data_IF_821555691374
#
_entry.id   IF_821555691374
#
_cell.length_a   1.000
_cell.length_b   1.000
_cell.length_c   1.000
_cell.angle_alpha   90.00
_cell.angle_beta   90.00
_cell.angle_gamma   90.00
#
_symmetry.space_group_name_H-M   'P 1'
#
loop_
_entity.id
_entity.type
_entity.pdbx_description
1 polymer ?
#
# COMPACT_ATOMS: atom_id res chain seq x y z
N UNK A 1 -23.24 9.42 4.30
CA UNK A 1 -24.09 10.23 3.86
C UNK A 1 -23.01 11.86 3.37
N UNK A 2 -23.19 12.12 2.06
CA UNK A 2 -22.46 13.26 2.34
C UNK A 2 -23.11 14.64 2.65
N UNK A 3 -22.21 15.46 3.53
CA UNK A 3 -22.94 16.62 4.21
C UNK A 3 -22.12 18.10 3.75
N UNK A 4 -22.92 19.03 3.08
CA UNK A 4 -22.25 19.87 3.16
C UNK A 4 -21.86 20.57 4.64
N UNK A 5 -20.58 20.87 4.44
CA UNK A 5 -19.68 21.46 5.98
C UNK A 5 -19.21 22.40 5.90
N UNK A 6 -18.83 23.61 6.82
CA UNK A 6 -18.48 24.53 6.41
C UNK A 6 -17.41 25.21 5.55
N UNK A 7 -16.85 23.79 5.47
CA UNK A 7 -15.45 24.64 4.45
C UNK A 7 -15.63 24.71 2.91
N UNK A 8 -16.23 23.50 3.01
CA UNK A 8 -17.42 23.60 0.92
C UNK A 8 -18.18 24.79 0.82
N UNK A 9 -18.83 25.20 2.03
CA UNK A 9 -20.06 26.34 2.00
C UNK A 9 -19.18 27.34 1.97
N UNK A 10 -18.03 27.62 2.54
CA UNK A 10 -17.17 29.34 3.17
C UNK A 10 -16.31 28.90 1.52
N UNK A 11 -15.59 27.57 0.82
CA UNK A 11 -15.55 27.70 -0.41
C UNK A 11 -15.73 28.43 -1.27
N UNK A 12 -17.19 27.53 -1.68
CA UNK A 12 -18.58 27.97 -2.46
C UNK A 12 -18.73 29.92 -2.37
N UNK A 13 -18.66 30.34 -1.02
CA UNK A 13 -18.97 31.53 -1.09
C UNK A 13 -18.12 32.52 -1.54
N UNK A 14 -16.65 32.40 -0.77
CA UNK A 14 -15.47 33.15 -1.06
C UNK A 14 -15.03 32.96 -3.12
N UNK A 15 -15.15 32.12 -3.42
CA UNK A 15 -15.65 32.17 -5.06
C UNK A 15 -16.40 32.89 -5.58
N UNK A 16 -17.37 32.42 -5.35
CA UNK A 16 -18.54 33.52 -5.60
C UNK A 16 -18.41 34.78 -5.42
N UNK A 17 -17.86 35.46 -4.30
CA UNK A 17 -18.02 36.92 -4.23
C UNK A 17 -16.62 37.49 -4.69
N UNK A 18 -15.63 36.59 -5.06
CA UNK A 18 -14.21 37.06 -5.91
C UNK A 18 -15.07 37.30 -7.68
N UNK A 19 -16.12 37.34 -7.67
CA UNK A 19 -16.90 37.74 -9.35
C UNK A 19 -17.59 38.54 -8.70
N UNK A 20 -18.81 38.43 -8.02
CA UNK A 20 -19.46 38.79 -7.78
C UNK A 20 -19.89 40.20 -6.97
N UNK A 21 -20.55 41.43 -6.75
CA UNK A 21 -20.38 42.48 -5.81
C UNK A 21 -21.69 42.39 -4.86
N UNK A 22 -21.94 40.95 -4.98
CA UNK A 22 -23.25 40.50 -4.12
C UNK A 22 -22.89 39.63 -2.91
N UNK A 23 -23.89 39.77 -1.81
CA UNK A 23 -23.18 38.89 -0.61
C UNK A 23 -24.09 37.52 -1.54
N UNK A 24 -23.06 36.67 -0.56
CA UNK A 24 -23.83 35.34 -0.91
C UNK A 24 -23.45 34.85 0.55
N UNK A 25 -24.55 33.50 0.66
CA UNK A 25 -24.87 32.61 1.81
C UNK A 25 -25.42 31.66 1.50
N UNK A 26 -24.22 30.52 1.93
CA UNK A 26 -25.37 28.98 2.16
C UNK A 26 -25.28 28.30 3.51
N UNK A 27 -26.93 27.96 3.16
CA UNK A 27 -27.16 27.31 4.63
C UNK A 27 -27.33 25.99 4.04
N UNK A 28 -27.23 25.28 5.25
CA UNK A 28 -27.13 23.57 5.23
C UNK A 28 -28.91 23.66 5.74
N UNK A 29 -29.19 22.08 5.90
CA UNK A 29 -30.28 21.46 5.80
C UNK A 29 -31.57 22.13 6.85
N UNK A 30 -30.83 22.95 7.89
CA UNK A 30 -31.77 23.00 8.66
C UNK A 30 -31.53 24.92 8.54
N UNK A 31 -31.55 25.38 8.07
CA UNK A 31 -31.58 26.64 7.55
C UNK A 31 -30.64 27.90 8.20
N UNK A 32 -29.66 27.04 8.75
CA UNK A 32 -28.28 27.57 9.26
C UNK A 32 -27.14 28.31 8.42
N UNK A 33 -27.16 29.15 8.37
CA UNK A 33 -26.05 29.99 7.89
C UNK A 33 -24.81 29.58 7.56
N UNK A 34 -23.80 28.49 7.25
CA UNK A 34 -22.73 28.01 7.51
C UNK A 34 -21.43 28.22 6.39
N UNK A 35 -21.51 29.48 5.08
CA UNK A 35 -20.91 29.75 4.48
C UNK A 35 -21.44 31.35 4.31
N UNK A 36 -21.04 32.50 5.06
CA UNK A 36 -21.16 34.14 4.38
C UNK A 36 -20.03 34.65 3.66
N UNK A 37 -20.31 35.51 2.96
CA UNK A 37 -19.81 36.86 2.60
C UNK A 37 -19.21 37.79 4.17
N UNK A 38 -20.69 37.46 4.85
CA UNK A 38 -20.62 38.71 5.83
C UNK A 38 -20.66 37.80 7.48
N UNK A 39 -19.53 38.01 8.04
CA UNK A 39 -18.75 36.88 9.21
C UNK A 39 -20.01 37.03 10.22
N UNK A 40 -20.57 38.08 10.18
CA UNK A 40 -21.51 38.45 11.38
C UNK A 40 -23.24 37.12 11.48
N UNK A 41 -23.33 36.87 10.16
CA UNK A 41 -24.13 36.35 10.12
C UNK A 41 -24.22 34.78 10.11
N UNK A 42 -22.42 34.22 10.32
CA UNK A 42 -22.51 32.82 10.55
C UNK A 42 -23.23 32.53 11.78
N UNK A 43 -23.82 30.77 11.85
CA UNK A 43 -24.23 30.15 12.45
C UNK A 43 -25.60 30.94 13.09
N UNK A 44 -26.30 31.87 12.09
CA UNK A 44 -27.88 32.65 12.25
C UNK A 44 -28.80 31.69 11.52
N UNK A 45 -30.25 31.21 12.17
CA UNK A 45 -30.71 30.95 11.17
C UNK A 45 -31.78 32.02 9.58
N UNK A 46 -31.56 31.51 8.81
CA UNK A 46 -32.24 32.76 7.73
C UNK A 46 -33.66 31.99 6.87
N UNK A 47 -34.49 32.96 7.95
CA UNK A 47 -36.10 32.85 7.10
C UNK A 47 -35.88 32.47 5.81
N UNK A 48 -35.81 32.83 4.82
CA UNK A 48 -36.02 32.51 3.23
C UNK A 48 -34.97 31.16 2.64
N UNK A 49 -34.40 30.82 3.78
CA UNK A 49 -34.50 29.46 3.66
C UNK A 49 -35.04 28.23 3.91
N UNK A 50 -35.40 28.56 5.44
CA UNK A 50 -36.69 27.61 5.49
C UNK A 50 -37.81 27.80 4.73
N UNK A 51 -38.47 28.71 4.07
CA UNK A 51 -38.90 28.37 2.86
C UNK A 51 -38.72 27.94 1.87
N UNK A 52 -37.85 28.16 1.46
CA UNK A 52 -36.70 26.76 0.74
C UNK A 52 -37.42 25.51 0.61
N UNK A 53 -36.36 25.37 1.88
CA UNK A 53 -36.22 23.74 2.41
C UNK A 53 -37.53 23.32 2.81
N UNK A 54 -38.65 23.91 3.33
CA UNK A 54 -40.18 23.42 2.99
C UNK A 54 -40.72 23.05 1.85
N UNK A 55 -41.10 23.75 0.53
CA UNK A 55 -41.17 23.43 -0.21
C UNK A 55 -40.20 23.25 -1.80
N UNK A 56 -39.02 23.27 -1.25
CA UNK A 56 -37.83 23.14 -2.77
C UNK A 56 -38.05 23.42 -3.55
N UNK A 57 -38.53 24.75 -3.06
CA UNK A 57 -38.61 25.81 -4.68
C UNK A 57 -38.18 27.32 -4.29
N UNK A 58 -37.60 27.37 -5.39
CA UNK A 58 -36.82 29.22 -5.14
C UNK A 58 -37.83 30.26 -4.39
N UNK A 59 -37.12 30.86 -3.52
CA UNK A 59 -38.02 31.89 -2.98
C UNK A 59 -37.11 33.06 -3.19
N UNK A 60 -38.38 34.23 -3.56
CA UNK A 60 -37.48 35.39 -3.94
C UNK A 60 -38.00 36.40 -2.90
N UNK A 61 -37.48 37.51 -2.60
CA UNK A 61 -38.15 38.82 -1.47
C UNK A 61 -37.52 39.77 -2.40
N UNK A 62 -38.23 40.34 -2.42
CA UNK A 62 -38.10 42.03 -2.91
C UNK A 62 -38.12 42.88 -1.82
N UNK A 63 -37.92 44.16 -2.00
CA UNK A 63 -37.49 45.05 -1.35
C UNK A 63 -38.52 45.64 -1.00
N UNK A 64 -39.99 45.67 -1.44
CA UNK A 64 -41.23 45.53 -0.40
C UNK A 64 -41.57 44.67 0.55
N UNK A 65 -41.55 43.47 0.20
CA UNK A 65 -41.51 41.88 1.16
C UNK A 65 -40.30 42.20 2.28
N UNK A 66 -39.72 42.90 1.99
CA UNK A 66 -38.58 42.82 3.00
C UNK A 66 -38.94 43.50 4.33
N UNK A 67 -40.05 44.66 4.09
CA UNK A 67 -40.35 45.91 4.88
C UNK A 67 -41.18 44.84 5.99
N UNK A 68 -41.71 44.16 5.34
CA UNK A 68 -42.59 42.93 6.36
C UNK A 68 -42.15 41.81 7.07
N UNK A 69 -40.69 41.35 6.68
CA UNK A 69 -40.18 40.64 7.41
C UNK A 69 -38.75 40.57 7.92
N UNK A 70 -38.99 40.88 9.42
CA UNK A 70 -37.87 41.15 10.11
C UNK A 70 -36.69 40.57 10.29
N UNK A 71 -35.84 41.75 9.70
CA UNK A 71 -34.15 41.43 9.61
C UNK A 71 -33.68 41.05 8.56
N UNK A 72 -34.60 40.07 7.54
CA UNK A 72 -34.50 40.13 5.59
C UNK A 72 -33.70 41.10 5.05
N UNK A 73 -33.29 40.43 4.49
CA UNK A 73 -32.44 41.63 2.89
C UNK A 73 -33.14 41.28 1.90
N UNK A 74 -33.97 42.26 0.73
CA UNK A 74 -33.80 41.30 -0.33
C UNK A 74 -32.72 40.48 -1.05
N UNK A 75 -33.47 39.65 -1.43
CA UNK A 75 -32.66 38.65 -1.95
C UNK A 75 -33.37 37.42 -2.99
N UNK A 76 -32.42 36.41 -3.71
CA UNK A 76 -32.94 35.29 -4.02
C UNK A 76 -32.07 33.95 -3.36
N UNK A 77 -33.06 32.99 -2.69
CA UNK A 77 -32.99 31.97 -2.49
C UNK A 77 -33.15 30.65 -2.67
N UNK A 78 -32.39 29.72 -3.38
CA UNK A 78 -31.76 28.59 -4.33
C UNK A 78 -32.19 27.78 -3.64
N UNK A 79 -32.91 26.51 -3.88
CA UNK A 79 -32.54 24.90 -3.38
C UNK A 79 -31.11 24.60 -3.56
N UNK A 80 -30.52 24.17 -3.11
CA UNK A 80 -28.97 23.08 -3.35
C UNK A 80 -29.40 22.11 -3.38
N UNK A 81 -29.32 21.00 -4.10
CA UNK A 81 -29.77 19.64 -4.77
C UNK A 81 -28.29 19.06 -4.98
N UNK A 82 -28.17 17.92 -4.70
CA UNK A 82 -27.30 16.85 -5.06
C UNK A 82 -27.91 15.38 -4.66
N UNK A 83 -27.48 14.49 -5.88
CA UNK A 83 -28.08 13.27 -6.80
C UNK A 83 -30.06 13.16 -6.03
N UNK A 84 -30.24 14.63 -6.72
CA UNK A 84 -32.03 14.80 -6.33
C UNK A 84 -32.64 15.01 -4.83
N UNK A 85 -31.44 15.33 -4.09
CA UNK A 85 -32.00 15.59 -2.60
C UNK A 85 -31.47 16.69 -2.29
N UNK A 86 -32.57 17.11 -1.39
CA UNK A 86 -32.02 18.70 -1.06
C UNK A 86 -30.86 18.85 -0.32
N UNK A 87 -29.74 19.32 -0.17
CA UNK A 87 -28.59 19.67 0.62
C UNK A 87 -28.31 20.65 1.66
N UNK A 88 -29.16 21.81 0.89
CA UNK A 88 -29.14 23.12 1.80
C UNK A 88 -29.53 23.84 0.82
N UNK A 89 -29.39 25.72 0.97
CA UNK A 89 -29.61 26.42 0.41
C UNK A 89 -28.66 27.64 -0.20
N UNK A 90 -28.68 28.46 -1.28
CA UNK A 90 -27.96 28.94 -1.39
C UNK A 90 -28.85 30.66 -1.96
N UNK A 91 -28.17 31.74 -0.81
CA UNK A 91 -28.77 33.22 -0.54
C UNK A 91 -28.29 34.11 -1.24
N UNK A 92 -28.33 34.91 -2.55
CA UNK A 92 -27.87 35.79 -2.71
C UNK A 92 -28.19 37.10 -2.74
N UNK A 93 -28.01 37.86 -2.18
CA UNK A 93 -28.23 39.66 -2.06
C UNK A 93 -28.81 40.38 -2.75
N UNK A 94 -29.89 41.01 -2.96
CA UNK A 94 -30.04 41.83 -4.22
C UNK A 94 -31.46 42.05 -4.88
N UNK A 95 -31.83 43.32 -5.44
CA UNK A 95 -32.93 42.89 -5.96
C UNK A 95 -33.21 41.86 -6.76
N UNK A 96 -34.48 40.58 -6.62
CA UNK A 96 -34.58 39.70 -7.53
C UNK A 96 -33.93 40.00 -9.09
N UNK A 97 -34.84 40.93 -9.91
CA UNK A 97 -34.41 40.68 -11.27
C UNK A 97 -33.25 41.01 -11.50
N UNK A 98 -32.14 41.55 -10.77
CA UNK A 98 -30.77 41.45 -11.18
C UNK A 98 -29.58 40.36 -10.39
N UNK A 99 -30.36 39.47 -9.44
CA UNK A 99 -29.50 38.35 -8.78
C UNK A 99 -29.65 37.27 -9.16
N UNK A 100 -30.81 37.07 -9.62
CA UNK A 100 -31.66 35.78 -10.15
C UNK A 100 -30.87 35.55 -10.79
N UNK A 101 -30.39 35.97 -11.74
CA UNK A 101 -29.30 34.71 -12.65
C UNK A 101 -27.84 34.31 -12.36
N UNK A 102 -27.30 35.48 -11.77
CA UNK A 102 -26.08 35.15 -11.16
C UNK A 102 -26.13 34.24 -9.92
N UNK A 103 -27.62 34.20 -9.40
CA UNK A 103 -27.91 33.03 -8.15
C UNK A 103 -27.86 31.55 -8.89
N UNK A 104 -28.48 31.17 -9.99
CA UNK A 104 -28.71 30.11 -10.79
C UNK A 104 -27.24 29.74 -11.38
N UNK A 105 -26.16 30.60 -11.71
CA UNK A 105 -25.06 30.60 -12.01
C UNK A 105 -24.20 29.88 -10.99
N UNK A 106 -24.45 30.84 -9.44
CA UNK A 106 -23.44 30.23 -8.40
C UNK A 106 -24.37 29.11 -8.00
N UNK A 107 -25.29 28.56 -7.81
CA UNK A 107 -25.91 27.36 -7.75
C UNK A 107 -25.42 25.71 -8.29
N UNK A 108 -25.34 26.41 -9.81
CA UNK A 108 -25.08 25.32 -10.74
C UNK A 108 -23.60 25.01 -10.36
N UNK A 109 -22.48 25.96 -10.00
CA UNK A 109 -21.24 25.77 -9.38
C UNK A 109 -21.27 25.40 -8.09
N UNK A 110 -21.94 25.08 -7.60
CA UNK A 110 -21.73 24.86 -5.93
C UNK A 110 -22.68 23.34 -5.78
N UNK A 111 -23.30 23.01 -6.54
CA UNK A 111 -23.77 21.74 -7.40
C UNK A 111 -22.76 20.73 -7.69
N UNK A 112 -21.74 21.24 -8.64
CA UNK A 112 -20.75 21.05 -9.52
C UNK A 112 -19.46 20.50 -8.47
N UNK A 113 -19.23 21.69 -7.48
CA UNK A 113 -18.18 21.22 -6.54
C UNK A 113 -18.27 20.78 -5.60
N UNK A 114 -19.66 20.39 -5.53
CA UNK A 114 -20.13 19.43 -4.24
C UNK A 114 -20.43 18.08 -4.75
N UNK A 115 -20.45 17.61 -6.05
CA UNK A 115 -20.72 16.59 -7.00
C UNK A 115 -18.79 15.83 -6.86
N UNK A 116 -18.17 16.94 -7.09
CA UNK A 116 -16.43 16.54 -7.24
C UNK A 116 -15.90 15.97 -6.29
N UNK A 117 -16.35 16.50 -4.60
CA UNK A 117 -15.92 16.19 -3.67
C UNK A 117 -16.39 14.95 -3.04
N UNK A 118 -17.81 14.79 -3.45
CA UNK A 118 -18.63 13.58 -3.09
C UNK A 118 -17.82 12.19 -3.93
N UNK A 119 -17.53 12.79 -5.30
CA UNK A 119 -16.81 11.96 -6.36
C UNK A 119 -15.42 11.15 -5.61
N UNK A 120 -15.00 11.85 -5.33
CA UNK A 120 -13.29 12.34 -4.18
C UNK A 120 -13.10 11.53 -3.09
N UNK A 121 -14.20 11.72 -2.70
CA UNK A 121 -14.30 11.12 -1.33
C UNK A 121 -14.45 9.45 -1.05
N UNK A 122 -15.91 9.27 -2.10
CA UNK A 122 -16.08 7.95 -2.46
C UNK A 122 -14.85 7.33 -3.16
N UNK A 123 -14.36 8.02 -3.85
CA UNK A 123 -12.95 7.17 -4.39
C UNK A 123 -11.93 6.72 -3.61
N UNK A 124 -11.92 7.85 -2.75
CA UNK A 124 -10.58 7.21 -1.72
C UNK A 124 -11.06 6.57 -0.50
N UNK A 125 -12.55 6.27 -0.23
CA UNK A 125 -12.88 5.26 0.38
C UNK A 125 -12.91 4.35 -0.34
N UNK A 126 -12.93 3.72 -1.39
CA UNK A 126 -12.94 2.35 -2.26
C UNK A 126 -11.69 1.94 -2.46
N UNK A 127 -10.52 3.06 -2.53
CA UNK A 127 -9.25 2.70 -2.41
C UNK A 127 -8.85 2.34 -1.22
N UNK A 128 -9.19 2.97 0.10
CA UNK A 128 -8.44 2.60 1.57
C UNK A 128 -8.97 1.33 1.11
N UNK A 129 -10.74 1.07 1.46
CA UNK A 129 -11.23 -0.43 1.77
C UNK A 129 -10.31 -1.39 0.57
N UNK A 130 -10.50 -1.06 -0.17
CA UNK A 130 -9.30 -2.09 -1.12
C UNK A 130 -8.11 -2.54 -0.53
N UNK A 131 -7.14 -1.26 0.02
CA UNK A 131 -6.15 -1.47 0.76
C UNK A 131 -6.43 -2.62 1.78
N UNK A 132 -7.39 -2.35 2.59
CA UNK A 132 -7.23 -2.89 3.57
C UNK A 132 -8.25 -4.38 3.77
N UNK A 133 -8.63 -4.65 2.64
CA UNK A 133 -9.19 -5.99 2.19
C UNK A 133 -8.03 -6.73 1.37
N UNK A 134 -6.90 -6.03 0.73
CA UNK A 134 -5.81 -6.68 0.13
C UNK A 134 -5.10 -7.39 1.38
N UNK A 135 -4.91 -6.21 1.98
CA UNK A 135 -3.78 -6.81 3.47
C UNK A 135 -4.59 -8.25 3.89
N UNK A 136 -5.48 -7.98 4.11
CA UNK A 136 -6.46 -9.32 5.09
C UNK A 136 -6.42 -10.09 4.04
N UNK A 137 -6.89 -10.43 2.48
CA UNK A 137 -6.83 -11.47 1.62
C UNK A 137 -5.79 -12.05 1.31
N UNK A 138 -4.14 -11.22 1.91
CA UNK A 138 -3.09 -12.40 2.16
C UNK A 138 -2.56 -12.67 3.19
N UNK A 139 -3.48 -12.91 4.33
CA UNK A 139 -3.31 -13.66 5.57
C UNK A 139 -3.74 -15.02 4.99
N UNK A 140 -3.02 -15.80 5.74
CA UNK A 140 -2.95 -17.41 6.04
C UNK A 140 -4.54 -17.84 5.94
N UNK A 141 -5.05 -17.19 7.42
CA UNK A 141 -6.52 -17.78 7.72
C UNK A 141 -7.35 -16.57 7.59
N UNK A 142 -7.81 -16.34 6.15
CA UNK A 142 -8.35 -15.13 5.48
C UNK A 142 -9.71 -16.47 5.10
N UNK A 143 -10.50 -15.63 5.62
CA UNK A 143 -12.11 -16.43 5.73
C UNK A 143 -12.87 -16.39 3.92
N UNK A 144 -13.58 -17.30 3.53
CA UNK A 144 -14.11 -16.99 2.31
C UNK A 144 -14.80 -15.81 1.89
N UNK A 145 -15.57 -15.18 2.94
CA UNK A 145 -16.67 -14.01 3.16
C UNK A 145 -15.77 -12.84 2.39
N UNK A 146 -14.41 -12.98 3.23
CA UNK A 146 -13.52 -11.47 2.44
C UNK A 146 -13.38 -11.86 1.01
N UNK A 147 -13.41 -13.11 0.20
CA UNK A 147 -13.19 -13.25 -1.29
C UNK A 147 -14.21 -13.02 -1.59
N UNK A 148 -15.84 -13.03 -1.35
CA UNK A 148 -16.84 -12.72 -2.45
C UNK A 148 -16.25 -10.86 -2.08
N UNK A 149 -16.29 -10.88 -1.22
CA UNK A 149 -16.52 -9.23 -1.26
C UNK A 149 -14.84 -8.23 -1.97
N UNK A 150 -13.81 -9.15 -1.99
CA UNK A 150 -13.17 -8.67 -3.42
C UNK A 150 -13.69 -8.73 -4.55
N UNK A 151 -14.32 -9.75 -4.75
CA UNK A 151 -14.99 -9.85 -5.99
C UNK A 151 -16.21 -8.61 -6.57
N UNK A 152 -16.39 -8.45 -5.50
CA UNK A 152 -17.37 -7.30 -5.21
C UNK A 152 -17.01 -5.69 -5.59
N UNK A 153 -15.72 -5.35 -5.04
CA UNK A 153 -14.81 -4.39 -4.94
C UNK A 153 -13.86 -4.40 -6.59
N UNK A 154 -13.93 -5.68 -7.62
CA UNK A 154 -13.17 -5.80 -8.92
C UNK A 154 -12.24 -5.96 -8.58
N UNK A 155 -11.81 -6.79 -7.67
CA UNK A 155 -10.44 -6.99 -7.57
C UNK A 155 -10.88 -8.55 -7.93
N UNK A 156 -9.82 -9.10 -8.73
CA UNK A 156 -9.89 -10.86 -9.57
C UNK A 156 -9.11 -11.38 -8.42
N UNK A 157 -9.88 -12.17 -7.31
CA UNK A 157 -9.06 -13.17 -6.45
C UNK A 157 -8.80 -14.22 -7.32
N UNK A 158 -9.46 -14.57 -8.45
CA UNK A 158 -9.66 -16.08 -9.15
C UNK A 158 -8.16 -16.41 -10.12
N UNK A 159 -7.68 -15.00 -10.23
CA UNK A 159 -6.92 -14.83 -11.25
C UNK A 159 -4.94 -14.93 -10.96
N UNK A 160 -4.43 -16.06 -11.76
CA UNK A 160 -2.59 -16.26 -11.23
C UNK A 160 -2.55 -14.70 -11.38
N UNK A 161 -1.87 -14.83 -10.34
CA UNK A 161 -1.09 -13.59 -9.78
C UNK A 161 0.96 -14.42 -8.99
N UNK A 162 1.77 -13.40 -9.72
CA UNK A 162 3.33 -13.17 -8.96
C UNK A 162 3.51 -12.57 -7.94
N UNK A 163 3.83 -13.35 -6.16
CA UNK A 163 4.42 -12.32 -5.83
C UNK A 163 5.28 -11.69 -5.84
N UNK A 164 5.76 -10.45 -5.71
CA UNK A 164 7.25 -9.36 -5.77
C UNK A 164 7.18 -9.18 -4.07
N UNK A 165 7.95 -9.07 -3.65
CA UNK A 165 8.17 -8.00 -2.42
C UNK A 165 9.26 -7.12 -2.53
N UNK A 166 9.37 -5.68 -2.11
CA UNK A 166 9.89 -4.99 -2.67
C UNK A 166 10.31 -4.13 -0.89
N UNK A 167 11.72 -4.81 -0.69
CA UNK A 167 12.36 -4.22 0.67
C UNK A 167 13.09 -2.89 0.22
N UNK A 168 12.47 -1.84 0.97
CA UNK A 168 12.74 -0.22 1.16
C UNK A 168 13.46 0.52 2.45
N UNK A 169 14.64 1.16 1.98
CA UNK A 169 14.99 2.41 2.86
C UNK A 169 13.58 3.02 3.51
N UNK A 170 14.35 3.61 4.65
CA UNK A 170 13.66 4.50 5.42
C UNK A 170 13.23 5.81 4.87
N UNK A 171 11.83 5.73 4.24
CA UNK A 171 11.83 6.58 3.45
C UNK A 171 9.96 6.67 2.99
N UNK A 172 9.43 7.32 4.08
CA UNK A 172 7.52 6.55 4.16
C UNK A 172 6.98 7.19 3.32
N UNK A 173 7.52 8.08 1.97
CA UNK A 173 6.60 8.45 0.88
C UNK A 173 7.27 7.43 -0.11
N UNK A 174 8.19 7.01 -0.37
CA UNK A 174 8.89 6.11 -1.47
C UNK A 174 7.78 4.93 -1.91
N UNK A 175 7.26 4.57 -1.11
CA UNK A 175 6.48 3.30 -1.17
C UNK A 175 4.83 3.02 -2.01
N UNK A 176 4.32 4.84 -1.70
CA UNK A 176 3.20 4.92 -2.44
C UNK A 176 3.41 5.91 -3.88
N UNK A 177 4.77 6.28 -3.84
CA UNK A 177 5.49 6.44 -5.39
C UNK A 177 5.74 5.78 -6.34
N UNK A 178 6.05 4.65 -6.03
CA UNK A 178 6.25 3.47 -6.44
C UNK A 178 5.77 2.37 -6.57
N UNK A 179 4.48 2.42 -5.63
CA UNK A 179 3.21 1.45 -5.89
C UNK A 179 2.14 2.25 -6.91
N UNK A 180 1.71 3.66 -7.06
CA UNK A 180 1.32 4.11 -8.36
C UNK A 180 1.93 4.58 -9.50
N UNK A 181 3.68 4.24 -9.76
CA UNK A 181 4.44 4.32 -10.56
C UNK A 181 4.24 2.58 -11.06
N UNK A 182 4.43 1.92 -10.39
CA UNK A 182 4.01 0.26 -10.77
C UNK A 182 2.96 -0.10 -11.15
N UNK A 183 1.52 0.47 -10.62
CA UNK A 183 0.46 0.38 -11.30
C UNK A 183 -0.27 1.10 -12.35
N UNK A 184 0.44 1.96 -13.32
CA UNK A 184 0.19 2.98 -13.87
C UNK A 184 0.99 2.20 -15.19
N UNK A 185 1.71 1.13 -14.99
CA UNK A 185 2.61 0.52 -16.13
C UNK A 185 2.01 -0.94 -15.69
N UNK A 186 1.41 -1.83 -15.11
CA UNK A 186 1.19 -2.83 -14.73
C UNK A 186 -0.44 -2.97 -14.41
N UNK A 187 -0.90 -2.82 -15.10
CA UNK A 187 -2.89 -3.49 -14.76
C UNK A 187 -2.71 -4.87 -14.09
N UNK A 188 -4.06 -4.75 -13.09
CA UNK A 188 -4.29 -5.74 -12.44
C UNK A 188 -2.99 -6.10 -11.36
N UNK A 189 -2.42 -4.64 -11.08
CA UNK A 189 -1.79 -5.11 -9.77
C UNK A 189 -2.42 -5.16 -8.56
N UNK A 190 -2.16 -5.87 -7.35
CA UNK A 190 -2.53 -5.44 -5.72
C UNK A 190 -1.34 -4.77 -5.33
N UNK A 191 -1.26 -4.02 -4.66
CA UNK A 191 -0.16 -3.30 -3.53
C UNK A 191 -1.00 -3.64 -2.34
N UNK A 192 0.55 -3.69 -1.15
CA UNK A 192 -0.47 -3.96 0.17
C UNK A 192 1.04 -3.61 0.81
N UNK A 193 1.31 -2.46 1.52
CA UNK A 193 1.96 -2.20 2.57
C UNK A 193 1.57 -2.61 4.15
N UNK A 194 2.46 -3.87 4.27
CA UNK A 194 2.10 -4.16 5.55
C UNK A 194 3.30 -3.64 7.20
N UNK A 195 3.98 -3.00 6.49
CA UNK A 195 5.28 -2.24 7.18
C UNK A 195 6.00 -1.19 6.20
N UNK A 196 6.56 0.36 7.18
CA UNK A 196 6.56 1.56 6.25
C UNK A 196 8.22 0.89 5.18
N UNK A 197 8.55 -0.20 5.42
CA UNK A 197 9.53 -0.48 4.24
C UNK A 197 9.57 -2.01 3.37
N UNK A 198 8.20 -2.16 3.82
CA UNK A 198 7.99 -3.47 2.98
C UNK A 198 6.55 -3.45 2.17
N UNK A 199 6.83 -2.87 0.82
CA UNK A 199 6.10 -3.25 -0.30
C UNK A 199 5.55 -4.71 -0.46
N UNK A 200 4.33 -5.03 -0.44
CA UNK A 200 3.93 -6.38 -1.38
C UNK A 200 3.17 -5.91 -2.67
N UNK A 201 3.95 -6.65 -4.03
CA UNK A 201 3.01 -6.40 -4.97
C UNK A 201 2.65 -7.70 -5.86
N UNK A 202 1.67 -7.83 -5.92
CA UNK A 202 0.91 -9.08 -6.72
C UNK A 202 0.45 -8.09 -7.92
N UNK A 203 1.23 -8.76 -8.67
CA UNK A 203 1.15 -8.09 -10.39
C UNK A 203 0.51 -9.74 -11.04
N UNK A 204 -0.29 -9.47 -11.94
CA UNK A 204 -0.55 -10.73 -12.90
C UNK A 204 0.78 -11.55 -13.45
N UNK A 205 0.59 -12.66 -13.51
CA UNK A 205 1.35 -13.50 -14.07
C UNK A 205 1.74 -13.98 -15.49
N UNK A 206 2.74 -13.32 -15.58
CA UNK A 206 3.28 -13.11 -16.97
C UNK A 206 4.62 -13.80 -17.45
N UNK A 207 4.74 -14.78 -18.30
CA UNK A 207 6.11 -15.41 -18.16
C UNK A 207 6.94 -14.43 -18.69
N UNK A 208 8.49 -14.95 -18.56
CA UNK A 208 9.67 -13.84 -19.26
C UNK A 208 9.65 -12.62 -19.02
N UNK A 209 9.51 -11.82 -17.79
CA UNK A 209 9.70 -10.61 -16.90
C UNK A 209 11.13 -10.64 -16.95
N UNK A 210 11.81 -9.46 -17.12
CA UNK A 210 13.24 -9.23 -17.05
C UNK A 210 12.79 -8.17 -15.77
N UNK A 211 13.25 -8.81 -14.39
CA UNK A 211 12.80 -8.37 -13.24
C UNK A 211 14.23 -7.18 -12.96
N UNK A 212 15.68 -7.64 -13.57
CA UNK A 212 16.44 -6.96 -13.67
C UNK A 212 16.65 -5.46 -14.13
N UNK A 213 16.03 -5.40 -15.49
CA UNK A 213 15.71 -4.03 -15.96
C UNK A 213 14.76 -3.12 -14.65
N UNK A 214 14.01 -4.15 -14.05
CA UNK A 214 13.00 -3.05 -13.18
C UNK A 214 13.65 -2.40 -12.13
N UNK A 215 14.32 -3.18 -11.96
CA UNK A 215 15.90 -2.90 -10.50
C UNK A 215 16.27 -1.81 -10.91
N UNK A 216 17.12 -1.28 -12.45
CA UNK A 216 17.66 -0.75 -12.93
C UNK A 216 17.03 0.95 -13.21
N UNK A 217 15.22 0.52 -13.45
CA UNK A 217 14.33 1.59 -13.59
C UNK A 217 14.38 2.22 -11.96
N UNK A 218 14.37 1.39 -10.94
CA UNK A 218 14.23 1.93 -9.40
C UNK A 218 15.40 2.73 -9.41
N UNK A 219 16.66 2.20 -9.41
CA UNK A 219 17.74 3.04 -9.57
C UNK A 219 17.65 4.21 -10.52
N UNK A 220 17.19 4.32 -11.78
CA UNK A 220 16.93 5.69 -12.35
C UNK A 220 16.09 6.53 -11.13
N UNK A 221 14.94 6.05 -11.48
CA UNK A 221 14.14 7.26 -10.28
C UNK A 221 14.91 7.51 -8.65
N UNK A 222 16.05 6.84 -8.58
CA UNK A 222 16.54 7.03 -7.20
C UNK A 222 15.57 6.48 -5.78
N UNK A 223 15.10 5.65 -6.17
CA UNK A 223 14.25 4.99 -5.22
C UNK A 223 14.86 4.24 -4.09
N UNK A 224 14.57 4.46 -2.93
CA UNK A 224 15.41 3.60 -1.73
C UNK A 224 15.19 2.15 -2.01
N UNK A 225 15.23 1.41 -2.92
CA UNK A 225 14.93 -0.22 -2.95
C UNK A 225 15.94 -1.06 -2.54
N UNK A 226 16.29 -1.29 -1.32
CA UNK A 226 17.59 -2.32 -0.84
C UNK A 226 17.37 -4.01 -1.71
N UNK A 227 16.41 -3.91 -1.52
CA UNK A 227 16.25 -5.80 -2.13
C UNK A 227 14.49 -6.11 -3.23
N UNK A 228 14.56 -6.71 -3.59
CA UNK A 228 13.52 -7.01 -4.34
C UNK A 228 13.59 -8.69 -4.53
N UNK A 229 12.33 -9.35 -4.01
CA UNK A 229 12.20 -10.97 -4.04
C UNK A 229 11.46 -11.60 -4.78
N UNK A 230 11.08 -12.37 -5.44
CA UNK A 230 10.24 -13.03 -6.84
C UNK A 230 9.78 -14.30 -6.00
N UNK A 231 8.65 -14.55 -6.49
CA UNK A 231 8.03 -16.36 -5.97
C UNK A 231 7.87 -16.27 -7.38
N UNK A 232 7.34 -17.64 -8.20
CA UNK A 232 7.23 -18.44 -9.04
C UNK A 232 5.91 -17.64 -9.39
N UNK A 233 4.40 -17.69 -10.20
CA UNK A 233 3.33 -17.38 -10.61
C UNK A 233 2.30 -18.64 -9.76
N UNK A 234 1.58 -18.11 -8.72
CA UNK A 234 0.62 -18.56 -8.00
C UNK A 234 -0.73 -18.90 -9.38
N UNK A 235 -1.58 -20.27 -8.73
CA UNK A 235 -2.52 -20.51 -10.14
C UNK A 235 -3.74 -19.81 -8.81
N UNK A 236 -3.59 -19.81 -7.76
CA UNK A 236 -5.31 -19.47 -6.91
C UNK A 236 -4.41 -18.40 -5.72
N UNK A 237 -5.60 -18.27 -4.83
CA UNK A 237 -4.89 -17.28 -3.88
C UNK A 237 -4.52 -18.15 -2.73
N UNK A 238 -4.88 -18.95 -2.35
CA UNK A 238 -3.70 -19.86 -1.20
C UNK A 238 -2.46 -19.54 -1.27
N UNK A 239 -2.57 -20.33 -2.91
CA UNK A 239 -0.70 -20.47 -3.02
C UNK A 239 -0.16 -19.00 -3.34
N UNK A 240 -1.26 -18.34 -3.63
CA UNK A 240 -0.33 -16.54 -3.74
C UNK A 240 -0.38 -16.06 -2.12
N UNK A 241 -0.82 -16.68 -0.85
CA UNK A 241 -0.51 -16.28 0.25
C UNK A 241 0.67 -17.30 0.63
N UNK A 242 0.75 -18.59 0.49
CA UNK A 242 1.85 -18.98 0.96
C UNK A 242 3.05 -18.42 -0.20
N UNK A 243 3.08 -18.13 -1.12
CA UNK A 243 4.36 -17.28 -2.39
C UNK A 243 4.54 -15.88 -1.42
N UNK A 244 3.67 -15.05 -0.87
CA UNK A 244 4.02 -13.85 -0.29
C UNK A 244 4.67 -13.91 1.25
N UNK A 245 4.32 -15.48 1.85
CA UNK A 245 5.19 -16.04 3.17
C UNK A 245 6.70 -16.22 2.73
N UNK A 246 6.76 -17.18 1.81
CA UNK A 246 8.09 -17.36 1.12
C UNK A 246 8.87 -16.53 0.88
N UNK A 247 8.50 -15.66 -0.01
CA UNK A 247 9.35 -14.20 -0.21
C UNK A 247 9.58 -13.10 0.88
N UNK A 248 8.87 -13.33 1.98
CA UNK A 248 9.44 -12.82 3.25
C UNK A 248 10.21 -13.30 3.90
N UNK A 249 9.96 -14.78 4.04
CA UNK A 249 11.36 -15.85 4.96
C UNK A 249 12.55 -15.58 3.84
N UNK A 250 12.23 -15.32 2.32
CA UNK A 250 13.43 -15.34 1.45
C UNK A 250 14.08 -13.74 1.81
N UNK A 251 13.54 -12.66 1.95
CA UNK A 251 14.31 -11.25 2.02
C UNK A 251 14.90 -11.56 3.87
N UNK A 252 14.29 -12.29 4.33
CA UNK A 252 15.02 -12.39 6.04
C UNK A 252 16.26 -12.74 5.61
N UNK A 253 16.19 -14.29 4.97
CA UNK A 253 17.40 -15.33 5.13
C UNK A 253 18.43 -14.50 4.20
N UNK A 254 18.41 -14.36 2.72
CA UNK A 254 19.21 -13.32 2.17
C UNK A 254 19.52 -12.13 2.65
N UNK A 255 19.17 -11.06 3.71
CA UNK A 255 19.52 -10.11 4.61
C UNK A 255 20.58 -10.45 4.98
N UNK A 256 20.31 -12.07 5.52
CA UNK A 256 21.80 -12.19 6.90
C UNK A 256 23.04 -13.28 5.45
N UNK A 257 22.55 -14.27 4.69
CA UNK A 257 23.28 -14.70 4.11
C UNK A 257 24.24 -14.05 2.70
N UNK A 258 23.42 -13.41 2.51
CA UNK A 258 23.71 -12.39 1.03
C UNK A 258 23.39 -11.14 0.91
N UNK A 259 23.86 -9.96 1.89
CA UNK A 259 23.31 -8.96 2.41
C UNK A 259 23.53 -8.14 1.16
N UNK A 260 24.19 -8.14 -0.07
CA UNK A 260 25.09 -7.41 -1.24
C UNK A 260 23.74 -7.56 -2.60
N UNK A 261 23.22 -8.81 -2.42
CA UNK A 261 22.08 -9.85 -3.05
C UNK A 261 21.03 -8.82 -3.34
N UNK A 262 20.27 -7.83 -4.74
CA UNK A 262 19.66 -6.93 -4.67
C UNK A 262 18.37 -7.72 -5.36
N UNK A 263 18.56 -8.91 -5.95
CA UNK A 263 17.67 -9.29 -6.94
C UNK A 263 17.44 -10.59 -6.19
N UNK A 264 16.45 -11.22 -5.77
CA UNK A 264 16.46 -12.50 -5.28
C UNK A 264 15.39 -13.54 -5.61
N UNK A 265 15.11 -14.59 -6.17
CA UNK A 265 14.25 -15.64 -6.44
C UNK A 265 14.19 -16.72 -5.58
N UNK A 266 13.31 -17.05 -5.48
CA UNK A 266 12.59 -18.26 -4.54
C UNK A 266 13.33 -19.60 -5.42
N UNK A 267 13.29 -19.49 -6.41
CA UNK A 267 13.52 -20.50 -7.13
C UNK A 267 14.89 -21.36 -6.29
N UNK A 268 16.05 -20.22 -6.61
CA UNK A 268 17.47 -20.64 -6.57
C UNK A 268 17.75 -20.90 -4.59
N UNK A 269 16.73 -20.44 -3.92
CA UNK A 269 16.86 -20.35 -2.42
C UNK A 269 15.73 -21.31 -1.99
N UNK A 270 14.95 -21.88 -2.65
CA UNK A 270 14.22 -23.09 -2.01
C UNK A 270 14.78 -23.71 -1.01
N UNK A 271 15.43 -24.45 -0.46
CA UNK A 271 15.63 -25.41 0.41
C UNK A 271 16.46 -24.62 1.63
N UNK A 272 17.22 -23.75 1.37
CA UNK A 272 17.89 -22.65 2.78
C UNK A 272 16.49 -21.94 3.32
N UNK A 273 15.58 -21.33 2.26
CA UNK A 273 14.33 -20.78 2.84
C UNK A 273 13.45 -21.53 4.01
N UNK A 274 13.41 -22.97 3.44
CA UNK A 274 13.01 -23.94 4.15
C UNK A 274 13.54 -23.80 5.21
N UNK A 275 14.71 -24.39 5.26
CA UNK A 275 15.28 -24.58 6.89
C UNK A 275 15.45 -23.27 7.46
N UNK A 276 15.54 -22.21 7.12
CA UNK A 276 15.47 -20.42 7.71
C UNK A 276 14.08 -20.56 8.73
N UNK A 277 12.72 -21.10 7.42
CA UNK A 277 11.31 -20.58 8.30
C UNK A 277 11.44 -21.57 9.70
N UNK A 278 12.21 -22.79 9.66
CA UNK A 278 11.98 -23.90 10.59
C UNK A 278 12.72 -23.14 11.58
N UNK A 279 13.95 -22.30 11.70
CA UNK A 279 15.64 -22.54 12.34
C UNK A 279 15.21 -22.20 13.92
N UNK A 280 14.02 -21.58 14.43
CA UNK A 280 13.34 -21.59 15.88
C UNK A 280 12.87 -22.93 16.30
N UNK A 281 12.81 -24.01 15.57
CA UNK A 281 11.90 -25.43 16.03
C UNK A 281 12.90 -25.80 16.90
N UNK A 282 12.66 -26.39 18.18
CA UNK A 282 13.57 -27.51 18.64
C UNK A 282 14.32 -28.25 18.04
N UNK A 283 13.52 -29.23 17.08
CA UNK A 283 14.35 -30.04 16.21
C UNK A 283 15.34 -29.61 15.37
N UNK A 284 15.16 -28.46 14.58
CA UNK A 284 16.44 -27.57 13.29
C UNK A 284 17.41 -27.22 14.46
N UNK A 285 16.88 -26.70 15.74
CA UNK A 285 18.06 -26.34 16.67
C UNK A 285 18.97 -27.33 17.21
N UNK A 286 18.61 -28.58 17.40
CA UNK A 286 19.29 -30.12 17.60
C UNK A 286 19.94 -30.46 16.44
N UNK A 287 19.29 -30.44 15.36
CA UNK A 287 20.06 -30.43 14.08
C UNK A 287 21.28 -29.46 13.62
N UNK A 288 21.18 -28.80 14.10
CA UNK A 288 22.19 -27.00 13.58
C UNK A 288 23.13 -27.22 14.38
N UNK A 289 23.14 -27.62 15.67
CA UNK A 289 24.16 -27.99 17.06
C UNK A 289 25.37 -28.23 16.69
N UNK A 290 25.98 -29.22 15.40
CA UNK A 290 27.21 -29.25 15.03
C UNK A 290 27.42 -27.59 14.91
N UNK A 291 26.86 -27.10 13.99
CA UNK A 291 27.51 -25.81 12.85
C UNK A 291 27.55 -24.77 14.34
N UNK A 292 27.32 -24.57 15.44
CA UNK A 292 27.37 -23.82 16.45
C UNK A 292 28.54 -23.77 17.36
N UNK A 293 29.99 -25.06 16.97
CA UNK A 293 30.60 -25.32 17.37
C UNK A 293 32.24 -24.84 16.53
N UNK A 294 31.15 -24.59 15.36
CA UNK A 294 32.97 -24.01 14.26
C UNK A 294 32.38 -22.13 14.36
N UNK A 295 31.55 -21.82 15.07
CA UNK A 295 31.27 -20.62 15.08
C UNK A 295 32.46 -19.31 15.29
N UNK A 296 33.71 -20.09 16.04
CA UNK A 296 34.77 -19.18 16.12
C UNK A 296 36.13 -19.62 15.87
N UNK A 297 35.50 -20.89 14.68
CA UNK A 297 36.52 -21.15 13.71
C UNK A 297 36.07 -20.76 12.14
N UNK A 298 36.52 -19.59 11.80
CA UNK A 298 36.16 -18.97 10.10
C UNK A 298 37.08 -19.09 9.06
N UNK A 299 37.81 -20.36 9.38
CA UNK A 299 38.47 -20.75 8.27
C UNK A 299 38.04 -22.27 7.97
N UNK A 300 37.56 -23.08 9.00
CA UNK A 300 36.47 -24.15 8.93
C UNK A 300 35.68 -24.25 8.51
N UNK A 301 34.34 -23.03 8.81
CA UNK A 301 33.23 -22.39 8.31
C UNK A 301 33.56 -21.96 6.25
N UNK A 302 34.25 -21.62 6.02
CA UNK A 302 34.55 -20.87 4.81
C UNK A 302 34.86 -22.34 4.06
N UNK A 303 35.46 -23.13 4.39
CA UNK A 303 35.88 -24.61 3.94
C UNK A 303 34.83 -25.08 4.00
N UNK A 304 34.10 -25.61 4.79
CA UNK A 304 32.71 -26.44 4.53
C UNK A 304 31.95 -25.45 3.78
N UNK A 305 31.38 -24.03 3.91
CA UNK A 305 30.79 -23.59 2.52
C UNK A 305 31.40 -23.93 1.33
N UNK A 306 32.92 -24.00 1.00
CA UNK A 306 32.98 -23.92 -0.44
C UNK A 306 33.28 -25.26 -1.04
N UNK A 307 33.10 -26.15 0.17
CA UNK A 307 32.44 -28.01 -0.17
C UNK A 307 31.45 -28.13 -0.27
N UNK A 308 29.99 -27.26 0.48
CA UNK A 308 28.87 -27.56 -0.27
C UNK A 308 28.79 -26.96 -2.27
N UNK A 309 29.60 -26.06 -1.96
CA UNK A 309 29.50 -25.18 -3.34
C UNK A 309 29.75 -25.95 -4.59
N UNK A 310 31.26 -27.04 -3.89
CA UNK A 310 31.52 -27.53 -5.21
C UNK A 310 31.04 -28.87 -4.99
N UNK A 311 30.04 -29.53 -4.25
CA UNK A 311 29.53 -30.45 -4.47
C UNK A 311 30.50 -31.60 -3.85
N UNK A 312 31.41 -31.61 -2.82
CA UNK A 312 32.41 -32.16 -2.35
C UNK A 312 33.71 -32.52 -2.98
N UNK A 313 33.21 -31.94 -4.07
CA UNK A 313 34.76 -31.88 -5.28
C UNK A 313 35.89 -31.31 -4.36
N UNK A 314 37.07 -32.49 -3.85
CA UNK A 314 38.47 -31.91 -3.68
C UNK A 314 39.25 -30.82 -4.30
N UNK A 315 39.40 -31.23 -5.60
CA UNK A 315 40.26 -30.37 -6.06
C UNK A 315 39.64 -28.64 -6.49
N UNK A 316 38.05 -29.06 -7.01
CA UNK A 316 37.75 -27.62 -7.19
C UNK A 316 37.46 -26.83 -5.86
N UNK A 317 37.36 -27.67 -4.74
CA UNK A 317 37.07 -26.76 -3.59
C UNK A 317 38.47 -25.79 -3.02
N UNK A 318 39.40 -27.33 -3.29
CA UNK A 318 40.83 -26.64 -2.88
C UNK A 318 41.85 -25.60 -3.90
N UNK A 319 41.16 -25.20 -4.97
CA UNK A 319 41.31 -24.21 -6.04
C UNK A 319 40.56 -23.48 -5.60
N UNK A 320 39.43 -23.31 -5.12
CA UNK A 320 38.77 -21.97 -4.90
C UNK A 320 39.28 -21.44 -3.59
N UNK A 321 39.65 -22.01 -2.91
CA UNK A 321 40.30 -21.16 -1.81
C UNK A 321 41.77 -21.15 -1.60
N UNK A 322 41.93 -21.21 -2.54
CA UNK A 322 43.53 -21.57 -2.91
C UNK A 322 44.10 -22.28 -1.88
N UNK A 323 44.14 -23.12 -1.71
CA UNK A 323 44.88 -24.38 -1.26
C UNK A 323 45.13 -25.57 -1.71
N UNK A 324 46.41 -26.07 -1.16
CA UNK A 324 46.73 -27.72 -1.14
C UNK A 324 45.42 -28.45 -0.96
N UNK A 325 45.75 -29.53 -1.66
CA UNK A 325 44.50 -30.57 -1.46
C UNK A 325 44.82 -31.48 -0.05
N UNK A 326 45.88 -31.36 0.58
CA UNK A 326 46.08 -31.61 1.64
C UNK A 326 46.00 -31.24 3.31
N UNK A 327 45.74 -29.37 2.22
CA UNK A 327 45.25 -28.71 3.85
C UNK A 327 44.17 -28.81 3.69
N UNK A 328 43.23 -29.29 2.37
CA UNK A 328 41.73 -29.32 2.75
C UNK A 328 41.55 -30.09 3.25
N UNK A 329 41.83 -31.53 3.30
CA UNK A 329 41.90 -33.32 3.95
C UNK A 329 42.08 -32.43 5.43
N UNK A 330 42.75 -32.25 5.52
CA UNK A 330 43.36 -31.81 7.59
C UNK A 330 42.17 -30.81 7.74
N UNK A 331 41.57 -29.51 6.96
CA UNK A 331 40.64 -29.35 7.38
C UNK A 331 39.37 -29.59 7.41
N UNK A 332 38.53 -30.36 6.63
CA UNK A 332 37.55 -31.22 6.86
C UNK A 332 38.02 -32.44 7.94
N UNK A 333 38.76 -32.91 7.87
CA UNK A 333 38.85 -34.15 9.09
C UNK A 333 38.58 -33.22 10.41
N UNK A 334 39.32 -32.24 10.68
CA UNK A 334 39.43 -31.35 11.61
C UNK A 334 37.87 -30.61 11.41
N UNK A 335 36.94 -30.58 10.94
CA UNK A 335 35.41 -30.50 10.84
C UNK A 335 34.71 -31.21 11.27
N UNK A 336 35.46 -32.66 11.28
CA UNK A 336 34.41 -33.72 11.38
C UNK A 336 34.86 -33.92 13.16
N UNK A 337 36.04 -34.29 13.78
CA UNK A 337 36.32 -33.77 14.85
C UNK A 337 35.50 -32.98 15.92
N UNK A 338 35.76 -31.79 15.56
CA UNK A 338 34.66 -30.64 16.32
C UNK A 338 33.78 -31.01 16.14
N UNK A 339 32.62 -30.97 15.35
CA UNK A 339 31.31 -31.45 15.31
C UNK A 339 30.34 -32.58 15.13
N UNK A 340 31.39 -33.71 15.01
CA UNK A 340 31.43 -35.08 15.42
C UNK A 340 30.30 -35.55 13.56
N UNK A 341 30.26 -34.74 13.09
CA UNK A 341 29.63 -35.05 11.91
C UNK A 341 30.96 -35.29 10.20
N UNK A 342 31.10 -36.15 9.63
CA UNK A 342 32.13 -36.72 9.28
C UNK A 342 31.35 -36.01 7.28
N UNK A 343 31.80 -34.92 6.91
CA UNK A 343 32.18 -34.53 5.70
C UNK A 343 31.98 -35.31 4.61
N UNK A 344 32.40 -36.37 4.49
CA UNK A 344 32.36 -37.31 3.51
C UNK A 344 30.90 -38.22 3.59
N UNK A 345 30.33 -38.09 4.74
CA UNK A 345 29.04 -38.99 4.92
C UNK A 345 28.05 -38.43 4.06
N UNK A 346 26.90 -38.21 3.46
CA UNK A 346 25.78 -37.94 2.92
C UNK A 346 25.03 -37.38 4.12
N UNK A 347 24.51 -38.41 4.89
CA UNK A 347 23.73 -37.87 6.14
C UNK A 347 24.56 -36.70 6.94
N UNK A 348 25.50 -36.95 7.40
CA UNK A 348 26.55 -35.67 8.01
C UNK A 348 26.71 -34.50 7.43
N UNK A 349 26.91 -34.50 6.19
CA UNK A 349 27.59 -33.30 5.53
C UNK A 349 25.58 -32.88 5.31
N UNK A 350 24.92 -33.35 5.12
CA UNK A 350 23.48 -32.68 4.86
C UNK A 350 22.95 -32.33 6.38
N UNK A 351 23.47 -32.90 7.44
CA UNK A 351 23.19 -32.19 8.47
C UNK A 351 23.83 -31.29 8.93
N UNK A 352 25.21 -30.63 8.47
CA UNK A 352 26.03 -29.51 8.62
C UNK A 352 25.23 -28.58 7.71
N UNK A 353 24.71 -29.07 6.32
CA UNK A 353 24.87 -27.85 5.42
C UNK A 353 23.21 -27.14 6.29
N UNK A 354 22.45 -28.12 6.60
CA UNK A 354 21.04 -27.53 7.28
C UNK A 354 21.34 -26.48 8.33
N UNK A 355 22.34 -27.19 9.24
CA UNK A 355 22.89 -26.33 10.16
C UNK A 355 23.38 -24.89 9.51
N UNK A 356 24.29 -24.87 8.55
CA UNK A 356 24.94 -23.65 7.79
C UNK A 356 23.77 -22.86 7.17
N UNK A 357 22.79 -23.53 6.36
CA UNK A 357 21.55 -22.63 6.12
C UNK A 357 21.30 -21.81 7.38
N UNK A 358 20.64 -22.75 8.52
CA UNK A 358 19.77 -21.92 9.88
C UNK A 358 20.18 -20.56 10.48
N UNK A 359 21.69 -20.73 10.63
CA UNK A 359 22.99 -19.51 10.77
C UNK A 359 23.86 -19.18 9.49
N UNK A 360 23.63 -18.41 8.90
CA UNK A 360 24.23 -18.32 7.74
C UNK A 360 24.64 -17.11 8.11
N UNK A 361 26.26 -16.50 7.89
CA UNK A 361 27.09 -15.60 8.28
C UNK A 361 26.67 -13.95 7.69
N UNK A 362 27.05 -13.37 8.61
CA UNK A 362 27.27 -12.34 7.64
C UNK A 362 28.65 -11.84 7.37
N UNK A 363 28.03 -11.99 5.85
CA UNK A 363 29.32 -11.71 5.37
C UNK A 363 30.06 -10.69 5.02
#
# INVERSE_FOLDING_TARGET
MFALDRDLAQDIVDRAMAILPYNVNVMDYLGIIIGSGDPERLCTRHEGAQRVLANSQVFEIDSRAALHLGGVKPGVNLPLMLDHKLVGVLGITGEPDEVRVYGELVKMTAEMLMEQRRQQADRQWRLQRSEDLLARLLLPDCPESLVDEARQLGLQPQLPRQAVLIQLGVQASAASQIAGWLGSRYADSWFVLREPTLLYWCRAAVKDRDDNALLKQFEEHHWPVIRMATVEPSSDLPELRHACAAARDLLDYVAQAHPKQQLVRLADHRLPVLFWRHRHDWLASEVAEPIARLHHQGQLLETLCSWFDHSGESQACADALGIHRNSLRYRLEKIAELTGCDPYKTVDLLRLYLGAQMNPRQG
#
